data_IF_352006371277
#
_entry.id   IF_352006371277
#
_cell.length_a   1.000
_cell.length_b   1.000
_cell.length_c   1.000
_cell.angle_alpha   90.00
_cell.angle_beta   90.00
_cell.angle_gamma   90.00
#
_symmetry.space_group_name_H-M   'P 1'
#
loop_
_entity.id
_entity.type
_entity.pdbx_description
1 polymer ?
#
# COMPACT_ATOMS: atom_id res chain seq x y z
N UNK A 1 -0.39 7.70 23.10
CA UNK A 1 0.06 7.22 22.12
C UNK A 1 -1.33 7.30 21.38
N UNK A 2 -1.25 8.13 20.41
CA UNK A 2 -2.62 8.39 19.84
C UNK A 2 -2.92 7.97 18.32
N UNK A 3 -1.09 7.61 17.96
CA UNK A 3 -0.82 7.83 16.41
C UNK A 3 -0.85 6.28 15.61
N UNK A 4 -1.33 5.16 16.73
CA UNK A 4 -1.11 3.59 16.26
C UNK A 4 -2.50 3.35 15.50
N UNK A 5 -3.47 3.43 16.11
CA UNK A 5 -4.69 3.18 15.77
C UNK A 5 -5.34 3.63 14.45
N UNK A 6 -4.88 4.95 14.30
CA UNK A 6 -5.36 5.74 12.84
C UNK A 6 -4.58 4.65 11.50
N UNK A 7 -3.16 4.82 11.97
CA UNK A 7 -2.37 3.57 10.70
C UNK A 7 -2.10 2.18 10.84
N UNK A 8 -3.46 1.67 11.88
CA UNK A 8 -3.40 0.10 11.86
C UNK A 8 -4.71 -0.07 11.10
N UNK A 9 -5.20 0.92 11.75
CA UNK A 9 -6.68 0.65 10.69
C UNK A 9 -6.94 1.06 9.00
N UNK A 10 -5.92 1.90 8.86
CA UNK A 10 -4.98 2.22 7.27
C UNK A 10 -4.65 1.40 6.33
N UNK A 11 -3.91 0.74 6.92
CA UNK A 11 -2.68 -0.25 6.83
C UNK A 11 -3.96 -1.68 6.42
N UNK A 12 -4.46 -2.04 7.63
CA UNK A 12 -5.49 -3.37 7.51
C UNK A 12 -6.52 -3.15 6.40
N UNK A 13 -7.05 -1.83 5.99
CA UNK A 13 -7.91 -1.72 5.00
C UNK A 13 -7.41 -1.64 3.60
N UNK A 14 -5.93 -1.31 3.54
CA UNK A 14 -5.53 -1.44 2.13
C UNK A 14 -4.40 -2.73 1.61
N UNK A 15 -4.14 -3.45 2.78
CA UNK A 15 -3.88 -5.07 2.42
C UNK A 15 -5.26 -5.89 2.16
N UNK A 16 -6.61 -5.70 3.08
CA UNK A 16 -7.85 -6.20 2.61
C UNK A 16 -7.97 -5.80 1.00
N UNK A 17 -7.98 -5.01 0.38
CA UNK A 17 -8.30 -4.75 -0.67
C UNK A 17 -7.41 -5.13 -1.15
N UNK A 18 -6.36 -4.81 -1.63
CA UNK A 18 -5.32 -5.58 -2.44
C UNK A 18 -5.75 -7.13 -2.45
N UNK A 19 -5.91 -8.14 -0.95
CA UNK A 19 -5.83 -9.58 -1.22
C UNK A 19 -7.10 -9.41 -1.97
N UNK A 20 -8.33 -8.38 -2.17
CA UNK A 20 -9.95 -9.40 -2.30
C UNK A 20 -9.53 -8.92 -4.00
N UNK A 21 -8.57 -8.12 -4.29
CA UNK A 21 -8.09 -8.17 -5.81
C UNK A 21 -7.23 -8.79 -6.71
N UNK A 22 -6.29 -9.12 -5.82
CA UNK A 22 -5.86 -10.37 -6.20
C UNK A 22 -6.71 -11.98 -6.02
N UNK A 23 -7.28 -12.07 -5.14
CA UNK A 23 -7.82 -13.38 -5.00
C UNK A 23 -9.18 -13.66 -5.58
N UNK A 24 -9.62 -12.62 -5.90
CA UNK A 24 -10.65 -12.39 -7.19
C UNK A 24 -10.08 -12.89 -9.00
N UNK A 25 -8.64 -13.05 -9.13
CA UNK A 25 -8.23 -12.91 -10.25
C UNK A 25 -7.14 -13.70 -10.97
N UNK A 26 -6.91 -14.81 -9.10
CA UNK A 26 -5.88 -16.00 -9.14
C UNK A 26 -6.44 -16.88 -10.36
N UNK A 27 -7.45 -17.28 -10.48
CA UNK A 27 -7.98 -18.02 -11.19
C UNK A 27 -8.13 -17.71 -12.70
N UNK A 28 -7.87 -16.36 -13.11
CA UNK A 28 -7.99 -16.06 -14.48
C UNK A 28 -6.40 -16.63 -15.01
N UNK A 29 -6.62 -16.58 -16.35
CA UNK A 29 -5.36 -16.95 -17.17
C UNK A 29 -4.94 -15.57 -17.43
N UNK A 30 -4.61 -14.74 -16.81
CA UNK A 30 -3.73 -13.18 -16.90
C UNK A 30 -2.74 -13.14 -16.36
N UNK A 31 -1.84 -12.32 -16.97
CA UNK A 31 -0.33 -12.29 -16.67
C UNK A 31 -0.39 -11.81 -15.27
N UNK A 32 0.51 -12.16 -14.01
CA UNK A 32 0.57 -12.42 -12.84
C UNK A 32 0.87 -10.44 -12.40
N UNK A 33 1.81 -10.05 -13.29
CA UNK A 33 2.11 -8.73 -13.03
C UNK A 33 1.02 -8.04 -13.34
N UNK A 34 0.08 -8.11 -14.03
CA UNK A 34 -1.22 -7.22 -15.06
C UNK A 34 -1.95 -7.48 -13.63
N UNK A 35 -2.36 -8.64 -12.99
CA UNK A 35 -2.94 -8.55 -11.68
C UNK A 35 -2.67 -7.62 -10.56
N UNK A 36 -1.23 -7.45 -10.71
CA UNK A 36 -0.88 -7.16 -9.21
C UNK A 36 -0.99 -5.44 -9.96
N UNK A 37 -0.80 -5.04 -10.94
CA UNK A 37 -0.80 -3.52 -11.35
C UNK A 37 -1.98 -3.21 -11.47
N UNK A 38 -3.10 -4.06 -11.46
CA UNK A 38 -4.87 -3.91 -11.45
C UNK A 38 -5.62 -3.39 -9.58
N UNK A 39 -4.25 -4.65 -8.48
CA UNK A 39 -5.01 -4.53 -8.13
C UNK A 39 -4.10 -3.13 -7.21
N UNK A 40 -3.20 -2.47 -7.14
CA UNK A 40 -2.99 -1.45 -7.12
C UNK A 40 -3.81 -0.16 -7.46
N UNK A 41 -4.32 -0.37 -9.15
CA UNK A 41 -5.12 0.63 -9.03
C UNK A 41 -6.48 0.77 -9.09
N UNK A 42 -6.86 -0.41 -8.27
CA UNK A 42 -8.19 -0.43 -8.13
C UNK A 42 -7.91 0.35 -6.38
N UNK A 43 -6.80 -0.63 -5.68
CA UNK A 43 -6.68 0.23 -3.93
C UNK A 43 -6.08 1.63 -3.72
N UNK A 44 -6.23 2.41 -4.76
CA UNK A 44 -5.88 3.71 -5.09
C UNK A 44 -6.09 4.53 -3.38
N UNK A 45 -7.30 4.64 -3.58
CA UNK A 45 -8.17 5.45 -2.14
C UNK A 45 -7.48 5.09 -1.13
N UNK A 46 -7.30 3.46 -0.69
CA UNK A 46 -7.05 2.83 0.55
C UNK A 46 -5.10 3.01 0.51
N UNK A 47 -4.46 3.49 -0.73
CA UNK A 47 -3.11 3.56 -0.60
C UNK A 47 -3.18 5.26 -0.06
N UNK A 48 -3.89 5.92 -0.79
CA UNK A 48 -3.90 7.23 -0.16
C UNK A 48 -4.47 7.54 1.35
N UNK A 49 -5.33 7.13 1.60
CA UNK A 49 -5.76 7.40 3.21
C UNK A 49 -4.52 6.47 3.75
N UNK A 50 -4.16 5.90 3.22
CA UNK A 50 -2.58 5.00 4.40
C UNK A 50 -1.54 6.29 4.43
N UNK A 51 -1.15 6.67 3.61
CA UNK A 51 -0.26 7.93 2.96
C UNK A 51 -1.19 9.26 3.68
N UNK A 52 -2.22 9.59 3.97
CA UNK A 52 -2.42 10.86 4.64
C UNK A 52 -2.26 10.29 6.04
N UNK A 53 -2.03 9.11 6.69
CA UNK A 53 -1.92 9.11 7.78
C UNK A 53 -0.66 9.38 8.27
N UNK A 54 0.60 9.93 7.27
CA UNK A 54 1.80 9.83 7.19
C UNK A 54 2.09 11.23 7.06
N UNK A 55 1.22 12.25 6.51
CA UNK A 55 1.27 13.41 6.59
C UNK A 55 1.72 13.89 7.42
N UNK A 56 2.16 14.78 7.69
CA UNK A 56 3.54 16.09 8.40
C UNK A 56 2.74 16.78 8.91
N UNK A 57 1.38 17.48 8.33
CA UNK A 57 1.28 18.49 8.86
C UNK A 57 0.10 18.15 10.19
N UNK A 58 -0.59 17.00 9.28
CA UNK A 58 -1.77 15.83 11.10
C UNK A 58 -0.60 15.65 11.96
N UNK A 59 0.81 15.02 12.04
CA UNK A 59 1.62 14.67 12.80
C UNK A 59 2.45 16.00 13.86
N UNK A 60 2.84 16.77 12.68
CA UNK A 60 3.60 17.88 13.41
C UNK A 60 2.51 18.98 14.36
N UNK A 61 1.30 18.90 13.64
CA UNK A 61 -0.02 20.11 14.19
C UNK A 61 0.52 21.44 14.04
N UNK A 62 0.47 22.08 15.65
CA UNK A 62 0.79 23.80 15.38
C UNK A 62 2.29 23.67 14.63
N UNK A 63 2.77 22.61 14.85
CA UNK A 63 4.41 23.06 14.78
C UNK A 63 4.90 22.50 13.19
N UNK A 64 4.08 22.50 12.61
CA UNK A 64 4.01 22.32 10.75
C UNK A 64 4.78 24.02 10.49
N UNK A 65 4.14 24.70 11.14
CA UNK A 65 4.42 26.30 10.74
C UNK A 65 6.09 26.51 10.67
N UNK A 66 6.58 25.88 11.70
CA UNK A 66 8.01 25.97 12.27
C UNK A 66 8.77 24.84 11.21
N UNK A 67 8.57 23.86 10.27
CA UNK A 67 9.26 23.11 9.31
C UNK A 67 9.69 24.19 8.00
N UNK A 68 11.02 23.57 7.61
CA UNK A 68 11.24 24.92 6.94
C UNK A 68 11.13 23.77 5.48
N UNK A 69 11.16 24.82 4.22
CA UNK A 69 10.86 24.22 2.83
C UNK A 69 11.62 23.23 2.63
N UNK A 70 13.03 23.21 2.96
CA UNK A 70 14.04 22.31 2.86
C UNK A 70 13.69 20.58 3.55
N UNK A 71 13.03 21.06 4.71
CA UNK A 71 12.93 20.29 5.54
C UNK A 71 11.47 18.95 5.23
N UNK A 72 10.39 19.84 4.70
CA UNK A 72 9.22 19.44 4.09
C UNK A 72 9.61 18.82 3.09
N UNK A 73 10.36 19.45 1.87
CA UNK A 73 10.95 18.48 0.76
C UNK A 73 11.66 17.21 1.01
N UNK A 74 12.26 17.22 2.38
CA UNK A 74 13.42 15.77 2.27
C UNK A 74 12.45 15.22 2.87
N UNK A 75 11.44 15.37 3.72
CA UNK A 75 9.94 14.99 4.41
C UNK A 75 9.54 14.16 3.60
N UNK A 76 8.91 14.86 1.92
CA UNK A 76 8.04 14.34 1.13
C UNK A 76 9.14 13.36 0.56
N UNK A 77 10.22 13.59 0.36
CA UNK A 77 11.46 12.38 -0.37
C UNK A 77 11.65 11.05 -0.41
N UNK A 78 11.78 11.10 1.65
CA UNK A 78 11.67 10.03 2.53
C UNK A 78 10.21 9.34 2.38
N UNK A 79 9.07 10.21 2.55
CA UNK A 79 8.29 9.56 2.05
C UNK A 79 7.89 8.84 0.96
N UNK A 80 8.18 9.20 -0.38
CA UNK A 80 8.28 8.65 -1.81
C UNK A 80 8.67 7.69 -1.43
N UNK A 81 10.29 7.31 -1.08
CA UNK A 81 10.53 6.19 -1.38
C UNK A 81 10.33 5.41 -0.04
N UNK A 82 9.38 5.48 0.66
CA UNK A 82 8.85 4.17 1.55
C UNK A 82 7.84 3.62 0.84
N UNK A 83 7.17 4.53 0.08
CA UNK A 83 5.10 3.97 -0.37
C UNK A 83 6.15 3.28 -1.84
N UNK A 84 7.59 3.82 -2.16
CA UNK A 84 7.65 2.75 -3.28
C UNK A 84 8.30 1.46 -2.53
N UNK A 85 9.38 1.79 -1.81
CA UNK A 85 9.77 0.23 -0.74
C UNK A 85 8.49 -0.85 -0.50
N UNK A 86 7.34 -0.32 0.19
CA UNK A 86 5.89 -1.19 0.62
C UNK A 86 5.87 -1.33 -0.86
N UNK A 87 5.33 -1.06 -2.01
CA UNK A 87 4.24 -1.07 -3.52
C UNK A 87 5.22 -2.97 -3.58
N UNK A 88 7.03 -2.26 -3.18
CA UNK A 88 7.78 -3.44 -4.10
C UNK A 88 7.52 -4.93 -2.93
N UNK A 89 7.41 -4.21 -2.03
CA UNK A 89 6.97 -5.94 -0.66
C UNK A 89 5.93 -6.28 -0.79
N UNK A 90 5.03 -5.69 -1.14
CA UNK A 90 3.71 -6.34 -1.75
C UNK A 90 3.34 -6.56 -2.97
N UNK A 91 4.25 -6.03 -3.96
CA UNK A 91 4.31 -6.80 -4.94
C UNK A 91 4.42 -8.20 -5.01
N UNK A 92 5.78 -8.31 -3.96
CA UNK A 92 6.44 -9.95 -4.44
C UNK A 92 5.44 -10.87 -3.39
N UNK A 93 4.89 -10.28 -2.35
CA UNK A 93 3.78 -10.72 -1.38
C UNK A 93 2.22 -11.37 -2.52
N UNK A 94 2.14 -10.47 -2.95
CA UNK A 94 0.97 -10.55 -4.27
C UNK A 94 1.11 -11.61 -5.34
N UNK A 95 2.20 -12.21 -5.92
CA UNK A 95 3.27 -12.69 -6.39
C UNK A 95 2.93 -13.87 -6.22
N UNK A 96 3.54 -14.14 -4.98
CA UNK A 96 3.32 -15.53 -4.09
C UNK A 96 1.87 -16.06 -3.97
N UNK A 97 1.41 -15.37 -3.58
CA UNK A 97 -0.30 -15.46 -3.66
C UNK A 97 -0.93 -16.00 -4.68
N UNK A 98 -0.50 -15.56 -5.77
CA UNK A 98 -0.86 -15.62 -6.89
C UNK A 98 -0.43 -17.24 -7.81
N UNK A 99 0.79 -17.40 -7.54
CA UNK A 99 1.57 -18.35 -7.89
C UNK A 99 0.81 -19.49 -7.12
N UNK A 100 0.38 -19.39 -5.47
CA UNK A 100 0.64 -20.22 -4.58
C UNK A 100 -1.17 -21.38 -5.15
N UNK A 101 -2.27 -20.03 -5.02
CA UNK A 101 -3.90 -20.19 -5.26
C UNK A 101 -4.00 -20.86 -6.88
N UNK A 102 -3.12 -20.17 -7.88
CA UNK A 102 -2.98 -20.68 -9.00
C UNK A 102 -2.69 -22.49 -8.64
N UNK A 103 -1.22 -23.00 -8.63
CA UNK A 103 -0.81 -24.37 -8.24
C UNK A 103 -2.26 -25.43 -7.36
N UNK A 104 -2.75 -24.39 -6.31
CA UNK A 104 -3.68 -25.46 -5.49
C UNK A 104 -5.22 -25.91 -6.50
N UNK A 105 -5.28 -24.82 -7.76
CA UNK A 105 -6.33 -25.11 -8.53
C UNK A 105 -5.83 -26.09 -9.49
N UNK A 106 -4.27 -26.45 -10.18
CA UNK A 106 -4.23 -27.62 -10.63
C UNK A 106 -4.22 -28.76 -10.10
N UNK A 107 -3.58 -29.30 -8.96
CA UNK A 107 -3.92 -30.39 -7.96
C UNK A 107 -5.21 -30.95 -7.17
N UNK A 108 -6.57 -29.98 -8.23
CA UNK A 108 -7.64 -30.74 -8.12
C UNK A 108 -8.67 -31.11 -8.88
#
# INVERSE_FOLDING_TARGET
MVLAEPLEEASEKYANCLMQKVESQIKMNKDEKAIVEYAFYECRQEEWQLMGTFDIKNLAGDNYKDISKEQLKLIDELKSGRVEKMRKEMSDIMLEVIREGRKDTIEQ
#
